data_IF_743656573039
#
_entry.id   IF_743656573039
#
_cell.length_a   1.000
_cell.length_b   1.000
_cell.length_c   1.000
_cell.angle_alpha   90.00
_cell.angle_beta   90.00
_cell.angle_gamma   90.00
#
_symmetry.space_group_name_H-M   'P 1'
#
loop_
_entity.id
_entity.type
_entity.pdbx_description
1 polymer ?
#
# COMPACT_ATOMS: atom_id res chain seq x y z
N UNK A 1 -31.11 -33.69 -15.08
CA UNK A 1 -31.49 -32.57 -14.18
C UNK A 1 -30.09 -31.86 -13.80
N UNK A 2 -29.06 -31.48 -14.10
CA UNK A 2 -28.15 -30.52 -14.12
C UNK A 2 -28.18 -29.76 -12.68
N UNK A 3 -27.93 -30.04 -11.62
CA UNK A 3 -28.05 -29.02 -10.78
C UNK A 3 -26.21 -28.28 -10.60
N UNK A 4 -25.94 -28.03 -11.71
CA UNK A 4 -24.66 -27.10 -11.57
C UNK A 4 -24.47 -26.07 -10.43
N UNK A 5 -24.94 -26.06 -9.12
CA UNK A 5 -24.48 -24.99 -8.35
C UNK A 5 -23.02 -24.30 -9.15
N UNK A 6 -23.17 -23.56 -9.86
CA UNK A 6 -22.51 -22.46 -10.07
C UNK A 6 -21.67 -21.70 -8.63
N UNK A 7 -20.75 -22.80 -7.84
CA UNK A 7 -20.12 -22.17 -6.80
C UNK A 7 -19.01 -20.94 -7.59
N UNK A 8 -19.59 -19.73 -7.82
CA UNK A 8 -18.66 -18.37 -8.17
C UNK A 8 -17.08 -18.93 -7.54
N UNK A 9 -15.98 -19.19 -7.91
CA UNK A 9 -14.93 -19.24 -7.45
C UNK A 9 -14.47 -17.84 -6.75
N UNK A 10 -14.25 -18.24 -5.40
CA UNK A 10 -13.93 -17.26 -4.26
C UNK A 10 -12.43 -16.43 -4.66
N UNK A 11 -12.69 -14.96 -4.89
CA UNK A 11 -11.29 -14.50 -5.38
C UNK A 11 -11.78 -12.77 -4.81
N UNK A 12 -10.60 -11.97 -4.60
CA UNK A 12 -10.31 -10.71 -4.41
C UNK A 12 -10.00 -9.69 -5.44
N UNK A 13 -10.98 -8.61 -5.32
CA UNK A 13 -10.31 -7.94 -6.76
C UNK A 13 -9.39 -6.68 -6.52
N UNK A 14 -8.26 -7.23 -7.03
CA UNK A 14 -7.00 -6.37 -7.08
C UNK A 14 -7.01 -4.85 -7.47
N UNK A 15 -6.67 -3.78 -6.68
CA UNK A 15 -6.29 -2.82 -6.97
C UNK A 15 -5.02 -1.74 -6.76
N UNK A 16 -4.35 -1.20 -8.11
CA UNK A 16 -3.13 -0.94 -7.96
C UNK A 16 -2.78 0.28 -8.32
N UNK A 17 -1.43 0.81 -8.34
CA UNK A 17 -1.35 2.06 -8.96
C UNK A 17 -0.07 1.91 -9.53
N UNK A 18 0.12 2.70 -10.62
CA UNK A 18 1.97 3.36 -11.22
C UNK A 18 1.52 4.23 -11.51
N UNK A 19 3.03 5.44 -11.29
CA UNK A 19 2.65 6.82 -11.76
C UNK A 19 4.35 6.66 -11.83
N UNK A 20 5.17 7.10 -12.76
CA UNK A 20 6.49 7.49 -12.54
C UNK A 20 7.11 8.95 -12.17
N UNK A 21 7.21 8.58 -10.57
CA UNK A 21 7.77 10.14 -10.00
C UNK A 21 8.83 10.02 -9.98
N UNK A 22 10.19 10.02 -10.99
CA UNK A 22 11.50 9.97 -11.24
C UNK A 22 12.26 8.82 -10.51
N UNK A 23 11.37 7.99 -9.54
CA UNK A 23 11.94 6.72 -9.15
C UNK A 23 13.60 6.08 -9.82
N UNK A 24 14.19 6.09 -11.56
CA UNK A 24 15.24 5.39 -12.47
C UNK A 24 16.00 6.85 -11.94
N UNK A 25 15.86 8.11 -11.58
CA UNK A 25 16.96 8.83 -10.97
C UNK A 25 17.19 8.51 -9.74
N UNK A 26 17.15 8.12 -8.95
CA UNK A 26 16.95 7.81 -7.28
C UNK A 26 18.76 6.82 -6.76
N UNK A 27 19.59 7.31 -8.14
CA UNK A 27 21.14 7.05 -8.01
C UNK A 27 21.99 7.10 -7.20
N UNK A 28 22.79 6.41 -6.84
CA UNK A 28 24.37 7.07 -6.16
C UNK A 28 24.83 8.17 -6.49
N UNK A 29 24.67 8.30 -7.52
CA UNK A 29 25.68 9.35 -8.42
C UNK A 29 25.07 10.17 -7.98
N UNK A 30 23.34 10.59 -7.73
CA UNK A 30 22.65 11.80 -7.70
C UNK A 30 22.34 11.72 -6.17
N UNK A 31 23.13 10.67 -5.31
CA UNK A 31 23.27 10.85 -3.71
C UNK A 31 22.42 9.94 -3.19
N UNK A 32 21.67 9.48 -3.69
CA UNK A 32 20.56 8.92 -3.03
C UNK A 32 21.10 6.85 -3.11
N UNK A 33 20.38 6.34 -2.02
CA UNK A 33 21.08 4.71 -1.62
C UNK A 33 20.71 4.16 -2.79
N UNK A 34 20.75 2.87 -3.12
CA UNK A 34 20.99 2.14 -4.27
C UNK A 34 20.05 1.56 -3.89
N UNK A 35 19.17 0.91 -3.32
CA UNK A 35 18.05 0.38 -3.43
C UNK A 35 16.77 1.19 -3.16
N UNK A 36 16.68 2.56 -3.45
CA UNK A 36 16.21 3.72 -3.80
C UNK A 36 15.77 3.74 -5.58
N UNK A 37 16.75 3.10 -6.01
CA UNK A 37 16.57 3.43 -7.69
C UNK A 37 15.70 2.15 -8.52
N UNK A 38 14.77 3.00 -8.71
CA UNK A 38 13.70 1.82 -9.43
C UNK A 38 13.47 2.40 -10.30
N UNK A 39 13.22 1.78 -12.16
CA UNK A 39 13.08 2.46 -13.14
C UNK A 39 11.83 2.16 -13.31
N UNK A 40 10.71 2.42 -14.62
CA UNK A 40 9.55 2.23 -15.22
C UNK A 40 9.89 0.28 -15.44
N UNK A 41 11.47 0.02 -16.08
CA UNK A 41 11.52 -1.55 -16.64
C UNK A 41 11.37 -2.36 -15.10
N UNK A 42 11.73 -1.53 -14.00
CA UNK A 42 11.95 -2.80 -12.92
C UNK A 42 10.69 -2.43 -12.28
N UNK A 43 9.93 -1.29 -12.64
CA UNK A 43 8.44 -2.15 -11.69
C UNK A 43 7.53 -2.71 -12.79
N UNK A 44 7.81 -2.95 -13.92
CA UNK A 44 7.02 -3.77 -14.60
C UNK A 44 7.60 -5.05 -14.83
N UNK A 45 8.60 -4.98 -14.31
CA UNK A 45 9.42 -6.61 -14.03
C UNK A 45 8.60 -7.45 -13.29
N UNK A 46 8.08 -6.76 -11.85
CA UNK A 46 7.63 -6.82 -10.61
C UNK A 46 6.49 -6.93 -10.98
N UNK A 47 5.94 -5.85 -11.86
CA UNK A 47 4.00 -6.34 -12.02
C UNK A 47 3.63 -7.48 -12.86
N UNK A 48 5.18 -7.70 -13.62
CA UNK A 48 4.57 -9.15 -14.41
C UNK A 48 4.38 -9.94 -13.88
N UNK A 49 4.91 -10.26 -12.48
CA UNK A 49 4.34 -11.29 -11.62
C UNK A 49 3.10 -11.34 -11.19
N UNK A 50 2.83 -10.20 -10.44
CA UNK A 50 1.67 -9.81 -9.93
C UNK A 50 0.07 -9.80 -11.54
N UNK A 51 0.77 -9.65 -12.53
CA UNK A 51 -0.05 -10.06 -13.40
C UNK A 51 -0.52 -11.10 -14.25
N UNK A 52 0.28 -12.24 -13.20
CA UNK A 52 -0.20 -14.07 -13.66
C UNK A 52 -1.52 -13.96 -13.12
N UNK A 53 -1.49 -13.26 -11.96
CA UNK A 53 -3.38 -13.61 -11.33
C UNK A 53 -4.00 -13.66 -12.02
N UNK A 54 -5.11 -15.02 -11.78
CA UNK A 54 -6.36 -14.60 -12.75
C UNK A 54 -7.07 -13.80 -11.60
N UNK A 55 -7.42 -13.11 -10.58
CA UNK A 55 -8.05 -12.46 -9.96
C UNK A 55 -8.09 -10.89 -10.46
N UNK A 56 -9.61 -10.28 -10.78
CA UNK A 56 -10.07 -9.02 -11.49
C UNK A 56 -9.19 -7.56 -10.47
N UNK A 57 -8.38 -7.40 -12.31
CA UNK A 57 -7.53 -5.87 -11.48
C UNK A 57 -8.40 -5.01 -12.05
N UNK A 58 -7.90 -3.73 -11.21
CA UNK A 58 -8.07 -2.28 -11.70
C UNK A 58 -6.89 -1.35 -11.28
N UNK A 59 -6.20 -0.78 -12.61
CA UNK A 59 -5.09 -0.54 -12.70
C UNK A 59 -5.20 0.91 -12.80
N UNK A 60 -4.67 2.23 -11.66
CA UNK A 60 -4.67 3.52 -12.23
C UNK A 60 -2.78 3.62 -13.07
N UNK A 61 -3.14 4.35 -13.94
CA UNK A 61 -1.95 4.62 -14.09
C UNK A 61 -1.59 5.96 -14.89
N UNK A 62 -0.88 6.62 -15.85
CA UNK A 62 -0.37 7.02 -16.95
C UNK A 62 -0.63 6.56 -18.54
N UNK A 63 -1.02 7.53 -19.37
CA UNK A 63 -0.86 6.74 -20.69
C UNK A 63 -0.19 6.07 -20.99
N UNK A 64 1.07 6.26 -21.10
CA UNK A 64 2.59 5.91 -21.86
C UNK A 64 2.37 4.16 -21.28
N UNK A 65 1.80 3.82 -20.03
CA UNK A 65 2.44 2.92 -19.44
C UNK A 65 1.13 1.49 -19.77
N UNK A 66 -0.15 2.41 -20.11
CA UNK A 66 -1.34 1.22 -20.96
C UNK A 66 -0.76 0.60 -21.72
N UNK A 67 -0.63 0.85 -22.86
CA UNK A 67 0.19 -0.98 -23.85
C UNK A 67 0.53 -1.80 -22.99
N UNK A 68 1.63 -1.61 -21.92
CA UNK A 68 2.44 -2.89 -21.19
C UNK A 68 1.47 -3.32 -20.31
N UNK A 69 0.71 -2.97 -19.38
CA UNK A 69 -0.48 -3.25 -18.25
C UNK A 69 -1.26 -4.04 -19.28
N UNK A 70 -1.88 -4.05 -20.54
CA UNK A 70 -2.61 -4.39 -21.67
C UNK A 70 -2.41 -6.16 -22.20
N UNK A 71 -0.57 -5.80 -22.79
CA UNK A 71 0.23 -6.98 -22.93
C UNK A 71 0.22 -7.59 -21.91
N UNK A 72 0.53 -7.08 -20.58
CA UNK A 72 1.05 -8.24 -19.62
C UNK A 72 -0.27 -9.36 -19.05
N UNK A 73 -1.09 -8.02 -19.33
CA UNK A 73 -2.80 -8.86 -18.32
C UNK A 73 -3.12 -9.23 -19.43
N UNK A 74 -3.51 -9.53 -20.75
CA UNK A 74 -4.02 -10.31 -22.10
C UNK A 74 -5.80 -10.20 -21.75
N UNK A 75 -6.03 -11.10 -21.69
CA UNK A 75 -7.44 -11.14 -21.62
C UNK A 75 -8.22 -11.14 -20.15
N UNK A 76 -7.14 -11.22 -18.98
CA UNK A 76 -7.32 -12.11 -18.03
C UNK A 76 -8.63 -9.98 -17.55
N UNK A 77 -9.60 -10.19 -16.67
CA UNK A 77 -10.14 -9.25 -16.49
C UNK A 77 -9.42 -8.12 -15.55
N UNK A 78 -9.80 -6.88 -16.18
CA UNK A 78 -8.54 -5.76 -16.29
C UNK A 78 -9.34 -4.33 -16.52
N UNK A 79 -9.31 -3.50 -15.57
CA UNK A 79 -10.07 -1.92 -15.96
C UNK A 79 -8.77 -1.31 -15.54
N UNK A 80 -8.08 -0.33 -16.83
CA UNK A 80 -7.10 0.42 -16.85
C UNK A 80 -7.50 2.53 -17.10
N UNK A 81 -7.37 2.94 -16.05
CA UNK A 81 -7.49 4.41 -15.90
C UNK A 81 -7.10 5.05 -15.78
N UNK A 82 -6.57 6.12 -16.66
CA UNK A 82 -5.39 7.19 -17.26
C UNK A 82 -5.80 8.15 -16.05
N UNK A 83 -4.52 8.91 -15.20
CA UNK A 83 -4.61 9.80 -14.45
C UNK A 83 -3.34 10.69 -14.58
N UNK A 84 -3.88 11.80 -14.89
CA UNK A 84 -2.68 13.10 -14.80
C UNK A 84 -2.86 13.22 -13.23
N UNK A 85 -1.66 12.19 -12.93
CA UNK A 85 -1.20 12.60 -11.73
C UNK A 85 -1.34 14.53 -10.70
N UNK A 86 -0.29 14.79 -11.16
CA UNK A 86 0.83 16.29 -11.01
C UNK A 86 -1.18 17.15 -11.39
N UNK A 87 -1.45 16.98 -11.91
CA UNK A 87 -3.01 18.01 -12.61
C UNK A 87 -3.82 17.45 -11.94
N UNK A 88 -4.28 16.45 -11.66
CA UNK A 88 -5.83 15.91 -10.81
C UNK A 88 -4.82 16.43 -9.32
N UNK A 89 -3.59 16.04 -8.36
CA UNK A 89 -3.61 16.20 -7.18
C UNK A 89 -3.00 17.89 -6.62
N UNK A 90 -2.98 18.46 -7.64
CA UNK A 90 -1.58 19.98 -7.85
C UNK A 90 -1.78 20.22 -6.54
N UNK A 91 -3.03 20.71 -5.32
CA UNK A 91 -2.93 21.55 -4.26
C UNK A 91 -2.51 20.53 -3.29
N UNK A 92 -3.18 19.16 -3.45
CA UNK A 92 -2.01 17.99 -2.96
C UNK A 92 -0.71 18.03 -2.47
N UNK A 93 -0.23 18.05 -3.31
CA UNK A 93 0.99 17.67 -4.12
C UNK A 93 2.03 19.08 -3.88
N UNK A 94 1.57 20.45 -3.89
CA UNK A 94 1.92 21.41 -3.18
C UNK A 94 1.94 21.64 -1.96
N UNK A 95 0.96 21.24 -1.05
CA UNK A 95 0.73 21.05 0.41
C UNK A 95 2.06 20.40 1.08
N UNK A 96 2.33 19.00 0.38
CA UNK A 96 2.78 18.28 1.04
C UNK A 96 4.77 18.76 0.38
N UNK A 97 4.69 19.38 -0.35
CA UNK A 97 5.91 19.88 -0.72
C UNK A 97 5.79 21.62 0.17
N UNK A 98 5.14 21.62 -0.01
CA UNK A 98 5.44 23.19 1.51
C UNK A 98 5.66 22.48 2.64
N UNK A 99 5.13 21.52 3.39
CA UNK A 99 5.88 20.36 4.77
C UNK A 99 6.95 20.75 4.47
N UNK A 100 7.28 19.44 3.46
CA UNK A 100 8.12 18.76 3.32
C UNK A 100 9.50 20.03 3.11
N UNK A 101 9.69 21.03 2.91
CA UNK A 101 10.22 22.14 2.74
C UNK A 101 10.19 22.87 4.43
N UNK A 102 9.44 23.00 4.96
CA UNK A 102 9.50 23.62 5.98
C UNK A 102 10.57 23.20 6.84
N UNK A 103 11.80 24.35 7.99
CA UNK A 103 12.28 23.86 8.51
C UNK A 103 11.40 23.31 10.07
N UNK A 104 10.12 23.55 10.45
CA UNK A 104 9.68 22.65 11.37
C UNK A 104 9.43 21.33 10.88
N UNK A 105 9.15 20.93 9.98
CA UNK A 105 9.49 19.62 9.91
C UNK A 105 11.18 18.74 9.60
N UNK A 106 11.98 19.58 8.93
CA UNK A 106 13.25 19.34 8.93
C UNK A 106 13.56 19.23 9.87
N UNK A 107 13.55 19.81 11.41
CA UNK A 107 14.16 19.76 12.31
C UNK A 107 13.98 18.86 13.16
N UNK A 108 12.41 17.97 13.15
CA UNK A 108 12.25 17.10 13.98
C UNK A 108 13.04 15.93 12.87
N UNK A 109 13.15 15.72 11.85
CA UNK A 109 13.55 14.57 10.84
C UNK A 109 15.25 14.10 11.64
N UNK A 110 15.39 12.64 12.29
CA UNK A 110 17.03 12.51 12.22
C UNK A 110 18.01 12.56 11.08
N UNK A 111 19.11 13.14 11.08
CA UNK A 111 20.21 12.94 9.84
C UNK A 111 20.27 11.76 9.25
N UNK A 112 20.42 10.62 10.03
CA UNK A 112 20.31 9.38 9.68
C UNK A 112 18.81 8.69 8.66
N UNK A 113 17.80 9.48 9.15
CA UNK A 113 16.42 9.41 8.28
C UNK A 113 16.02 10.20 6.74
N UNK A 114 17.03 11.43 6.67
CA UNK A 114 16.91 12.34 5.42
C UNK A 114 16.96 11.93 4.43
N UNK A 115 17.51 11.14 4.02
CA UNK A 115 17.89 9.90 2.92
C UNK A 115 16.57 9.41 2.56
N UNK A 116 15.60 8.93 3.50
CA UNK A 116 14.39 8.20 2.94
C UNK A 116 13.28 9.22 1.94
N UNK A 117 12.67 8.25 1.31
CA UNK A 117 11.94 9.47 0.28
C UNK A 117 10.98 9.94 1.03
N UNK A 118 10.34 9.62 2.20
CA UNK A 118 9.10 10.34 2.12
C UNK A 118 9.09 11.87 3.38
N UNK A 119 10.38 11.91 3.38
CA UNK A 119 11.08 13.05 3.73
C UNK A 119 11.53 13.81 2.84
N UNK A 120 11.54 13.84 1.61
CA UNK A 120 12.16 14.93 0.56
C UNK A 120 11.56 14.87 -0.70
N UNK A 121 10.60 13.49 -0.78
CA UNK A 121 10.25 13.58 -2.32
C UNK A 121 8.36 13.75 -1.91
N UNK A 122 7.90 15.14 -2.54
CA UNK A 122 6.91 15.48 -2.28
C UNK A 122 5.53 14.29 -3.17
N UNK A 123 6.33 13.49 -4.58
CA UNK A 123 5.83 12.70 -5.51
C UNK A 123 5.64 11.25 -4.46
N UNK A 124 6.49 10.68 -4.12
CA UNK A 124 6.31 9.86 -3.07
C UNK A 124 5.38 9.77 -1.98
N UNK A 125 5.85 10.37 -1.45
CA UNK A 125 4.44 10.80 -0.24
C UNK A 125 3.15 10.87 -0.78
N UNK A 126 2.91 11.78 -2.21
CA UNK A 126 1.64 11.84 -2.44
C UNK A 126 0.97 9.78 -2.84
N UNK A 127 2.04 9.42 -3.86
CA UNK A 127 1.39 8.90 -4.39
C UNK A 127 1.43 7.03 -3.60
N UNK A 128 1.81 7.25 -2.46
CA UNK A 128 1.98 6.02 -1.01
C UNK A 128 0.24 6.23 -0.20
N UNK A 129 0.21 8.11 -0.05
CA UNK A 129 -0.71 8.27 0.60
C UNK A 129 -2.37 7.70 -0.24
N UNK A 130 -2.60 8.54 -1.83
CA UNK A 130 -3.37 7.68 -2.31
C UNK A 130 -3.87 6.48 -2.68
N UNK A 131 -3.34 5.86 -1.95
CA UNK A 131 -3.98 3.65 -2.15
C UNK A 131 -5.69 4.25 -1.92
N UNK A 132 -5.98 4.48 -0.33
CA UNK A 132 -7.33 4.36 0.11
C UNK A 132 -8.17 5.03 -1.36
N UNK A 133 -7.80 5.96 -1.73
CA UNK A 133 -8.76 6.98 -2.73
C UNK A 133 -9.16 5.95 -4.22
N UNK A 134 -7.66 5.43 -4.41
CA UNK A 134 -7.98 4.64 -5.47
C UNK A 134 -8.99 3.52 -5.48
N UNK A 135 -8.59 2.59 -3.88
CA UNK A 135 -9.19 1.70 -4.41
C UNK A 135 -10.91 2.42 -3.99
N UNK A 136 -11.33 3.07 -3.10
CA UNK A 136 -12.60 3.86 -2.90
C UNK A 136 -12.87 4.43 -4.53
N UNK A 137 -12.18 4.48 -5.56
CA UNK A 137 -12.24 4.92 -7.08
C UNK A 137 -12.91 3.84 -8.04
N UNK A 138 -12.03 2.80 -7.39
CA UNK A 138 -12.45 1.07 -8.21
C UNK A 138 -13.71 1.19 -7.54
N UNK A 139 -14.27 1.53 -6.52
CA UNK A 139 -15.27 0.87 -5.89
C UNK A 139 -16.39 1.53 -6.44
N UNK A 140 -16.63 2.99 -6.86
CA UNK A 140 -17.47 4.15 -6.91
C UNK A 140 -17.60 4.00 -8.20
N UNK A 141 -16.45 3.70 -8.98
CA UNK A 141 -16.50 3.93 -10.63
C UNK A 141 -17.46 2.39 -11.05
N UNK A 142 -16.85 1.45 -10.78
CA UNK A 142 -17.27 0.37 -11.38
C UNK A 142 -17.83 -1.14 -10.33
N UNK A 143 -18.78 -1.72 -11.43
CA UNK A 143 -19.24 -2.85 -10.59
C UNK A 143 -18.12 -3.94 -10.74
N UNK A 144 -17.63 -3.81 -9.18
CA UNK A 144 -16.50 -4.53 -8.71
C UNK A 144 -16.81 -6.69 -8.92
N UNK A 145 -16.05 -7.02 -9.38
CA UNK A 145 -17.33 -8.93 -9.00
C UNK A 145 -16.98 -9.38 -7.81
N UNK A 146 -15.99 -8.81 -6.79
CA UNK A 146 -16.12 -9.34 -5.39
C UNK A 146 -16.38 -8.52 -3.91
N UNK A 147 -16.63 -9.06 -3.33
CA UNK A 147 -16.75 -8.13 -1.91
C UNK A 147 -15.83 -7.96 -1.34
N UNK A 148 -14.65 -8.51 -1.71
CA UNK A 148 -13.51 -8.13 -1.40
C UNK A 148 -12.24 -7.44 -2.10
N UNK A 149 -11.85 -6.35 -1.59
CA UNK A 149 -10.96 -5.75 -2.30
C UNK A 149 -9.83 -5.57 -2.00
N UNK A 150 -8.71 -5.65 -2.78
CA UNK A 150 -7.01 -5.62 -2.19
C UNK A 150 -6.66 -4.06 -2.42
N UNK A 151 -6.15 -3.48 -1.80
CA UNK A 151 -4.39 -2.51 -2.75
C UNK A 151 -3.39 -3.33 -2.74
N UNK A 152 -2.77 -3.81 -3.91
CA UNK A 152 -1.33 -4.54 -3.90
C UNK A 152 -0.71 -3.20 -4.64
N UNK A 153 0.42 -3.22 -4.21
CA UNK A 153 1.80 -2.35 -5.06
C UNK A 153 2.01 -3.02 -6.08
N UNK A 154 1.84 -2.14 -7.22
CA UNK A 154 2.30 -2.45 -8.54
C UNK A 154 3.35 -2.94 -8.76
N UNK A 155 4.58 -3.28 -8.01
CA UNK A 155 5.70 -3.41 -7.44
C UNK A 155 5.90 -4.66 -6.53
N UNK A 156 5.21 -5.08 -5.78
CA UNK A 156 4.82 -6.00 -4.57
C UNK A 156 5.62 -7.43 -4.77
N UNK A 157 4.82 -7.60 -5.97
CA UNK A 157 5.71 -9.40 -6.50
C UNK A 157 6.98 -9.42 -7.13
N UNK A 158 8.10 -8.91 -6.37
CA UNK A 158 9.51 -9.00 -7.15
C UNK A 158 10.19 -9.93 -7.93
N UNK A 159 9.43 -11.33 -7.56
CA UNK A 159 10.15 -12.04 -8.16
C UNK A 159 8.76 -13.23 -8.34
N UNK A 160 8.95 -14.52 -8.98
CA UNK A 160 8.19 -15.97 -8.72
C UNK A 160 7.96 -16.55 -7.14
N UNK A 161 8.60 -16.10 -6.51
CA UNK A 161 8.27 -16.62 -5.29
C UNK A 161 7.57 -16.26 -4.85
N UNK A 162 6.96 -14.65 -4.50
CA UNK A 162 5.97 -13.76 -3.90
C UNK A 162 4.73 -15.11 -4.03
N UNK A 163 4.38 -15.23 -5.50
CA UNK A 163 3.15 -15.98 -5.32
C UNK A 163 3.13 -17.51 -5.25
N UNK A 164 4.00 -17.91 -5.09
CA UNK A 164 4.50 -19.97 -5.13
C UNK A 164 3.47 -20.18 -5.75
N UNK A 165 3.21 -20.10 -6.88
CA UNK A 165 2.54 -20.76 -7.85
C UNK A 165 0.84 -20.56 -7.98
N UNK A 166 0.44 -19.63 -7.01
CA UNK A 166 -0.88 -19.19 -7.16
C UNK A 166 -1.25 -18.54 -7.69
N UNK A 167 -2.41 -19.04 -8.90
CA UNK A 167 -3.09 -18.20 -10.18
C UNK A 167 -4.06 -17.04 -9.56
N UNK A 168 -5.26 -17.60 -8.48
CA UNK A 168 -6.16 -17.14 -8.04
C UNK A 168 -6.21 -16.86 -6.74
N UNK A 169 -6.03 -15.70 -5.93
CA UNK A 169 -5.17 -15.34 -4.92
C UNK A 169 -6.89 -14.50 -3.77
N UNK A 170 -6.73 -15.47 -2.82
CA UNK A 170 -8.02 -15.50 -1.79
C UNK A 170 -8.11 -15.89 -0.48
N UNK A 171 -8.25 -15.15 0.68
CA UNK A 171 -8.47 -15.76 1.89
C UNK A 171 -9.65 -15.16 2.33
N UNK A 172 -10.08 -15.65 3.06
CA UNK A 172 -11.99 -15.67 3.68
C UNK A 172 -11.31 -14.51 4.98
N UNK A 173 -10.93 -13.08 4.76
CA UNK A 173 -11.02 -12.05 5.38
C UNK A 173 -12.78 -11.78 5.47
N UNK A 174 -13.06 -11.13 7.25
CA UNK A 174 -14.24 -10.84 7.28
C UNK A 174 -14.69 -9.57 6.84
N UNK A 175 -15.96 -9.54 6.64
CA UNK A 175 -16.30 -7.97 6.08
C UNK A 175 -16.21 -6.92 7.25
N UNK A 176 -16.07 -7.14 8.76
CA UNK A 176 -15.96 -5.77 9.26
C UNK A 176 -14.61 -5.13 9.72
N UNK A 177 -13.66 -5.36 9.60
CA UNK A 177 -12.24 -4.97 9.42
C UNK A 177 -11.82 -4.72 7.97
N UNK A 178 -10.65 -3.64 8.38
CA UNK A 178 -9.44 -3.50 7.51
C UNK A 178 -8.17 -4.75 7.96
N UNK A 179 -8.20 -5.54 6.67
CA UNK A 179 -6.78 -6.12 7.08
C UNK A 179 -5.06 -5.57 6.84
N UNK A 180 -4.73 -5.25 7.90
CA UNK A 180 -3.35 -4.85 7.92
C UNK A 180 -2.30 -5.96 8.21
N UNK A 181 -1.28 -6.00 7.30
CA UNK A 181 -0.53 -7.12 7.40
C UNK A 181 1.00 -6.37 8.38
N UNK A 182 1.39 -7.07 8.93
CA UNK A 182 2.66 -6.48 10.02
C UNK A 182 3.90 -7.52 10.21
N UNK A 183 5.00 -6.16 10.43
CA UNK A 183 6.35 -7.11 10.83
C UNK A 183 7.23 -6.99 11.61
N UNK A 184 6.05 -6.29 12.83
CA UNK A 184 6.14 -7.05 14.36
C UNK A 184 4.16 -7.31 14.81
N UNK A 185 4.10 -8.09 15.51
CA UNK A 185 3.38 -8.19 16.34
C UNK A 185 2.84 -7.31 17.42
N UNK A 186 1.31 -7.01 17.00
CA UNK A 186 0.55 -5.83 17.78
C UNK A 186 0.17 -6.39 19.47
N UNK A 187 0.38 -7.76 19.59
CA UNK A 187 0.46 -8.27 21.16
C UNK A 187 1.38 -9.48 21.08
N UNK A 188 1.92 -9.99 22.42
CA UNK A 188 2.13 -10.98 22.71
C UNK A 188 1.73 -11.89 23.11
N UNK A 189 0.29 -12.05 23.49
CA UNK A 189 -0.78 -12.86 23.92
C UNK A 189 -1.72 -12.23 23.74
N UNK A 190 -3.03 -13.08 24.02
CA UNK A 190 -4.64 -12.49 23.57
C UNK A 190 -4.43 -10.86 24.29
N UNK A 191 -4.59 -10.41 25.28
CA UNK A 191 -4.44 -9.44 25.97
C UNK A 191 -3.48 -8.51 26.33
N UNK A 192 -1.70 -8.83 25.72
CA UNK A 192 -0.90 -7.90 26.14
C UNK A 192 -0.43 -7.31 25.09
N UNK A 193 -0.53 -5.96 24.68
CA UNK A 193 0.15 -5.30 24.12
C UNK A 193 1.36 -5.33 23.63
N UNK A 194 2.18 -5.77 22.47
CA UNK A 194 3.12 -5.54 22.37
C UNK A 194 4.15 -4.03 22.45
N UNK A 195 4.63 -3.73 23.64
CA UNK A 195 5.70 -2.82 23.54
C UNK A 195 6.61 -2.15 22.27
N UNK A 196 6.92 -3.50 21.65
CA UNK A 196 7.50 -2.58 20.19
C UNK A 196 6.53 -2.37 19.36
N UNK A 197 5.45 -2.47 19.12
CA UNK A 197 4.36 -1.99 18.27
C UNK A 197 3.53 -0.33 19.24
N UNK A 198 3.64 0.43 17.67
CA UNK A 198 3.45 1.89 19.05
C UNK A 198 1.79 2.24 19.20
N UNK A 199 1.80 1.78 20.88
CA UNK A 199 0.19 1.36 20.94
C UNK A 199 -0.21 3.28 21.70
N UNK A 200 0.58 4.35 21.12
CA UNK A 200 0.56 5.51 22.08
C UNK A 200 0.76 6.35 21.16
N UNK A 201 -0.20 7.78 21.25
CA UNK A 201 0.49 9.29 20.29
C UNK A 201 1.84 9.12 20.54
N UNK A 202 2.51 9.20 21.25
CA UNK A 202 4.04 9.52 21.39
C UNK A 202 5.01 8.24 20.40
N UNK A 203 4.05 6.99 20.73
CA UNK A 203 4.90 6.03 19.96
C UNK A 203 4.76 6.05 18.35
N UNK A 204 3.51 6.28 18.48
CA UNK A 204 3.15 6.36 17.00
C UNK A 204 4.02 7.66 16.05
N UNK A 205 4.23 9.11 16.73
CA UNK A 205 4.79 9.99 15.73
C UNK A 205 6.12 9.61 16.43
N UNK A 206 6.61 8.68 17.41
CA UNK A 206 8.15 8.45 17.18
C UNK A 206 8.09 7.34 15.68
N UNK A 207 7.90 6.49 15.69
CA UNK A 207 7.56 5.49 14.48
C UNK A 207 7.59 6.74 12.79
N UNK A 208 6.75 7.34 12.76
CA UNK A 208 6.69 8.45 12.12
C UNK A 208 8.04 9.42 11.82
N UNK A 209 8.27 9.59 12.25
CA UNK A 209 9.95 10.40 12.31
C UNK A 209 10.68 9.85 12.43
N UNK A 210 11.18 8.40 12.98
CA UNK A 210 12.43 7.83 12.81
C UNK A 210 12.23 6.50 11.91
N UNK A 211 11.41 6.64 10.66
CA UNK A 211 10.94 5.52 9.79
C UNK A 211 10.90 4.13 10.47
N UNK A 212 10.06 4.13 11.03
CA UNK A 212 9.71 3.06 11.87
C UNK A 212 8.66 1.87 10.97
N UNK A 213 9.04 0.85 10.18
CA UNK A 213 7.86 0.31 9.79
C UNK A 213 7.43 -0.21 10.85
N UNK A 214 6.22 -0.84 10.57
CA UNK A 214 5.48 -1.61 11.94
C UNK A 214 4.12 -2.30 10.83
N UNK A 215 3.27 -1.86 10.37
CA UNK A 215 2.13 -2.34 9.42
C UNK A 215 2.83 -1.77 8.18
N UNK A 216 2.95 -2.95 7.31
CA UNK A 216 3.69 -2.75 5.65
C UNK A 216 2.23 -2.18 4.39
N UNK A 217 3.10 -0.87 4.04
CA UNK A 217 2.12 -0.56 2.79
C UNK A 217 1.77 -1.20 1.90
N UNK A 218 2.32 -2.66 1.73
CA UNK A 218 2.30 -2.78 0.37
C UNK A 218 0.83 -3.89 -0.15
N UNK A 219 0.07 -4.15 0.75
CA UNK A 219 -1.24 -4.92 0.73
C UNK A 219 -2.05 -4.66 2.10
N UNK A 220 -3.00 -4.38 1.84
CA UNK A 220 -4.43 -4.03 2.13
C UNK A 220 -5.48 -4.41 1.86
N UNK A 221 -6.18 -5.32 2.91
CA UNK A 221 -7.90 -6.01 1.97
C UNK A 221 -8.79 -5.67 3.14
N UNK A 222 -9.88 -4.93 2.58
CA UNK A 222 -11.31 -5.07 2.89
C UNK A 222 -12.40 -5.10 2.28
N UNK A 223 -13.61 -5.19 2.48
CA UNK A 223 -14.37 -5.73 2.24
C UNK A 223 -15.13 -4.02 1.39
N UNK A 224 -16.31 -3.89 0.28
CA UNK A 224 -16.11 -2.80 -0.60
C UNK A 224 -16.64 -1.71 0.77
N UNK A 225 -17.52 -2.54 1.69
CA UNK A 225 -18.84 -1.65 2.18
C UNK A 225 -17.88 -0.46 3.37
N UNK A 226 -16.64 -1.38 3.67
CA UNK A 226 -15.56 -0.75 4.66
C UNK A 226 -14.55 0.32 4.28
N UNK A 227 -14.22 0.14 3.10
CA UNK A 227 -13.30 1.04 2.24
C UNK A 227 -13.86 2.17 2.70
N UNK A 228 -14.93 2.49 2.14
CA UNK A 228 -15.09 4.42 2.30
C UNK A 228 -15.31 4.88 3.69
N UNK A 229 -15.05 3.54 4.95
CA UNK A 229 -15.21 4.37 6.30
C UNK A 229 -13.59 4.30 6.27
N UNK A 230 -12.42 3.43 5.79
CA UNK A 230 -11.35 3.14 5.89
C UNK A 230 -10.64 5.11 5.03
N UNK A 231 -11.08 4.98 4.33
CA UNK A 231 -10.34 6.07 3.10
C UNK A 231 -10.74 7.99 3.88
N UNK A 232 -12.00 7.90 4.52
CA UNK A 232 -12.03 9.13 5.42
C UNK A 232 -11.31 8.90 6.71
N UNK A 233 -11.46 7.90 7.72
CA UNK A 233 -10.22 7.83 8.61
C UNK A 233 -8.43 8.25 8.18
N UNK A 234 -8.39 7.87 6.99
CA UNK A 234 -7.26 8.12 6.32
C UNK A 234 -6.95 9.33 6.09
N UNK A 235 -8.26 9.99 5.24
CA UNK A 235 -8.03 11.56 4.75
C UNK A 235 -7.95 12.20 6.52
N UNK A 236 -8.97 12.37 7.80
CA UNK A 236 -8.62 12.68 8.73
C UNK A 236 -7.13 12.75 9.28
N UNK A 237 -6.54 11.98 9.17
CA UNK A 237 -5.07 11.56 10.14
C UNK A 237 -4.32 11.78 8.91
N UNK A 238 -4.19 12.32 7.79
CA UNK A 238 -3.42 13.16 6.80
C UNK A 238 -3.62 14.68 7.24
N UNK A 239 -4.80 14.96 7.18
CA UNK A 239 -5.25 16.32 7.74
C UNK A 239 -4.44 17.17 9.01
N UNK A 240 -4.81 16.08 9.92
CA UNK A 240 -3.82 16.34 11.34
C UNK A 240 -2.59 15.95 12.04
N UNK A 241 -1.82 15.14 10.39
CA UNK A 241 -0.47 15.36 10.23
C UNK A 241 -0.26 16.68 9.82
N UNK A 242 -1.17 17.00 8.69
CA UNK A 242 -0.52 18.35 8.13
C UNK A 242 -0.41 19.85 8.66
N UNK A 243 -1.99 19.68 9.46
CA UNK A 243 -1.83 20.68 11.29
C UNK A 243 -1.01 20.64 11.70
N UNK A 244 0.26 20.08 11.63
CA UNK A 244 1.20 19.82 12.72
C UNK A 244 2.63 20.27 11.86
N UNK A 245 2.47 20.25 10.12
CA UNK A 245 4.09 20.33 9.76
C UNK A 245 4.52 18.91 9.23
N UNK A 246 3.85 18.16 9.25
CA UNK A 246 4.04 16.37 9.38
C UNK A 246 3.56 15.94 8.38
N UNK A 247 4.43 15.28 7.48
CA UNK A 247 3.97 14.08 6.45
C UNK A 247 4.94 12.81 6.70
N UNK A 248 4.39 11.76 5.87
CA UNK A 248 4.51 10.68 6.42
C UNK A 248 4.41 9.68 4.65
N UNK A 249 4.78 8.34 5.05
CA UNK A 249 4.18 7.33 3.76
C UNK A 249 2.88 6.98 4.63
N UNK A 250 2.36 6.37 3.91
CA UNK A 250 1.27 5.31 4.21
C UNK A 250 1.44 4.58 5.83
N UNK A 251 2.23 3.81 5.81
CA UNK A 251 2.84 3.30 7.08
C UNK A 251 2.98 3.99 8.26
N UNK A 252 3.35 5.06 8.62
CA UNK A 252 2.76 5.89 9.78
C UNK A 252 1.42 6.37 9.53
N UNK A 253 0.95 7.02 8.78
CA UNK A 253 -0.42 6.84 8.57
C UNK A 253 -1.74 6.20 9.33
N UNK A 254 -1.35 4.71 8.79
CA UNK A 254 -2.35 4.04 9.11
C UNK A 254 -1.80 3.41 10.54
N UNK A 255 -0.12 4.10 10.60
CA UNK A 255 -0.88 3.52 12.43
C UNK A 255 -1.54 5.29 12.97
N UNK A 256 -1.64 5.66 12.64
CA UNK A 256 -2.38 7.28 13.34
C UNK A 256 -3.66 6.20 12.98
N UNK A 257 -4.60 5.88 12.05
CA UNK A 257 -5.63 5.19 12.00
C UNK A 257 -5.74 4.39 12.87
N UNK A 258 -4.96 3.44 13.21
CA UNK A 258 -5.06 2.02 14.22
C UNK A 258 -5.56 3.11 15.95
N UNK A 259 -4.48 4.16 15.92
CA UNK A 259 -4.68 4.55 17.29
C UNK A 259 -5.71 5.00 17.46
N UNK A 260 -6.86 5.97 16.36
CA UNK A 260 -8.19 6.45 16.31
C UNK A 260 -9.04 5.61 16.49
N UNK A 261 -8.99 4.47 15.64
CA UNK A 261 -9.99 3.67 15.40
C UNK A 261 -9.71 1.94 15.67
N UNK A 262 -9.11 1.77 16.82
CA UNK A 262 -8.65 0.19 16.67
C UNK A 262 -9.27 -1.12 16.63
N UNK A 263 -10.76 -0.97 16.33
CA UNK A 263 -11.27 -1.77 15.94
C UNK A 263 -11.75 -1.87 15.26
N UNK A 264 -11.21 -0.63 14.16
CA UNK A 264 -11.63 -0.75 12.53
C UNK A 264 -10.50 -1.98 11.69
N UNK A 265 -9.81 -2.37 12.58
CA UNK A 265 -8.39 -2.90 12.30
C UNK A 265 -8.79 -4.40 12.84
N UNK A 266 -8.18 -5.44 11.86
CA UNK A 266 -7.36 -6.53 12.17
C UNK A 266 -5.60 -6.54 11.27
N UNK A 267 -4.68 -7.13 12.49
CA UNK A 267 -3.63 -7.45 11.52
C UNK A 267 -2.96 -8.51 11.80
N UNK A 268 -2.58 -9.07 11.01
CA UNK A 268 -1.75 -10.15 10.00
C UNK A 268 -0.17 -10.50 9.98
N UNK A 269 0.28 -10.77 11.51
CA UNK A 269 1.95 -10.81 11.21
C UNK A 269 2.31 -11.71 10.21
N UNK A 270 3.53 -10.77 9.41
CA UNK A 270 4.14 -12.10 8.43
C UNK A 270 4.99 -12.92 8.95
N UNK A 271 5.78 -12.40 10.17
CA UNK A 271 6.83 -13.67 11.14
C UNK A 271 8.10 -13.07 9.91
N UNK A 272 8.91 -14.17 9.95
CA UNK A 272 10.42 -14.20 9.31
C UNK A 272 10.39 -15.02 8.12
N UNK A 273 11.21 -14.72 7.01
CA UNK A 273 11.26 -15.33 5.68
C UNK A 273 12.57 -16.59 6.06
N UNK A 274 12.69 -17.67 4.98
CA UNK A 274 13.84 -18.75 5.45
C UNK A 274 15.19 -17.89 6.06
N UNK A 275 15.53 -16.51 5.65
CA UNK A 275 16.53 -16.47 5.89
C UNK A 275 16.48 -15.34 7.07
N UNK A 276 15.52 -15.75 8.05
CA UNK A 276 15.67 -15.44 9.55
C UNK A 276 15.15 -13.58 9.33
N UNK A 277 15.02 -12.91 8.00
CA UNK A 277 15.05 -11.62 7.87
C UNK A 277 13.20 -11.53 7.89
N UNK A 278 12.49 -10.24 8.36
CA UNK A 278 11.54 -9.99 8.43
C UNK A 278 10.49 -9.96 6.88
N UNK A 279 9.62 -10.28 6.68
CA UNK A 279 8.86 -11.36 5.71
C UNK A 279 8.25 -10.23 5.00
N UNK A 280 8.51 -9.46 4.60
CA UNK A 280 7.82 -8.03 3.61
C UNK A 280 6.75 -8.46 2.47
N UNK A 281 7.36 -9.64 2.04
CA UNK A 281 6.27 -10.11 0.48
C UNK A 281 5.56 -11.58 1.26
N UNK A 282 5.76 -11.98 2.32
CA UNK A 282 4.70 -13.03 2.36
C UNK A 282 3.40 -12.61 2.34
N UNK A 283 2.74 -11.80 2.08
CA UNK A 283 0.84 -11.69 2.26
C UNK A 283 0.32 -12.51 1.47
N UNK A 284 0.69 -12.46 -0.03
CA UNK A 284 0.19 -13.85 -0.69
C UNK A 284 0.52 -15.10 -0.46
N UNK A 285 1.49 -15.89 0.59
CA UNK A 285 1.73 -16.69 0.57
C UNK A 285 1.19 -17.48 1.89
N UNK A 286 1.33 -16.44 2.88
CA UNK A 286 1.15 -17.16 4.25
C UNK A 286 0.01 -17.43 4.68
N UNK A 287 -1.47 -17.04 3.83
CA UNK A 287 -2.55 -17.65 3.83
C UNK A 287 -3.30 -18.47 3.25
N UNK A 288 -2.17 -19.29 1.78
CA UNK A 288 -2.80 -20.07 1.20
C UNK A 288 -2.67 -21.21 2.19
N UNK A 289 -3.70 -21.63 2.68
CA UNK A 289 -3.08 -23.42 3.06
C UNK A 289 -4.72 -23.92 2.63
#
# INVERSE_FOLDING_TARGET
>A
MDNSISTTEKSITIVTAYFDIGRGDWSTEKGHPSHLLRDNQTYLSYFENLAKLDNEMVVFTFEEMKPYIRKLRGNKPTKIIIIDLEKKFRNLLDEIKSIINSNNFKSKIPDKHKLNPEYWSEKYVLVTNLKTYFVNKAIEDFNLSNDLVAWVDFGYCRDNTTLLGINNWYYPFDDLHVHFFTLTKDKFFLFFNNPNFPHTKNKVLSAILNNRAVIIGGVTVANQNIWREFFNVVKNCQEELFQKNIVDDDQGVYLMCHLKQPNLFKFHYLGKNSNGEQNWFGTMQKFHA
#
